data_IF_077284352317
#
_entry.id   IF_077284352317
#
_cell.length_a   1.000
_cell.length_b   1.000
_cell.length_c   1.000
_cell.angle_alpha   90.00
_cell.angle_beta   90.00
_cell.angle_gamma   90.00
#
_symmetry.space_group_name_H-M   'P 1'
#
loop_
_entity.id
_entity.type
_entity.pdbx_description
1 polymer ?
#
# COMPACT_ATOMS: atom_id res chain seq x y z
N UNK A 1 5.51 -31.17 -6.67
CA UNK A 1 4.85 -31.50 -6.39
C UNK A 1 4.28 -31.39 -5.48
N UNK A 2 4.89 -30.71 -5.97
CA UNK A 2 4.22 -30.83 -5.92
C UNK A 2 4.25 -30.37 -5.60
N UNK A 3 4.59 -29.64 -5.75
CA UNK A 3 4.05 -30.09 -5.85
C UNK A 3 3.46 -28.91 -5.32
N UNK A 4 3.78 -28.91 -5.56
CA UNK A 4 3.14 -28.56 -6.17
C UNK A 4 2.86 -28.38 -5.36
N UNK A 5 3.14 -27.80 -5.73
CA UNK A 5 2.55 -27.97 -5.79
C UNK A 5 1.81 -27.83 -5.57
N UNK A 6 2.25 -27.48 -5.51
CA UNK A 6 1.67 -27.09 -5.68
C UNK A 6 1.32 -27.01 -5.19
N UNK A 7 1.59 -26.09 -5.27
CA UNK A 7 1.17 -26.64 -5.26
C UNK A 7 0.47 -26.20 -4.87
N UNK A 8 0.67 -25.93 -4.71
CA UNK A 8 -0.21 -26.07 -4.38
C UNK A 8 -0.76 -26.08 -3.94
N UNK A 9 -0.51 -25.65 -3.96
CA UNK A 9 -0.96 -25.65 -3.66
C UNK A 9 -1.90 -25.61 -3.43
N UNK A 10 -1.74 -25.37 -3.38
CA UNK A 10 -2.07 -25.13 -3.41
C UNK A 10 -3.07 -24.61 -3.31
N UNK A 11 -3.07 -24.51 -3.35
CA UNK A 11 -3.77 -24.11 -3.11
C UNK A 11 -4.43 -22.62 -2.90
N UNK A 12 -4.06 -23.15 -3.07
CA UNK A 12 -4.82 -22.89 -2.50
C UNK A 12 -5.32 -22.27 -2.44
N UNK A 13 -5.27 -22.25 -2.51
CA UNK A 13 -5.33 -21.47 -2.58
C UNK A 13 -5.94 -21.06 -2.02
N UNK A 14 -6.26 -20.68 -2.25
CA UNK A 14 -6.60 -20.02 -1.77
C UNK A 14 -5.97 -19.01 -2.12
N UNK A 15 -6.96 -18.94 -2.77
CA UNK A 15 -6.89 -17.75 -3.48
C UNK A 15 -6.74 -16.59 -1.57
N UNK A 16 -7.55 -17.32 -0.87
CA UNK A 16 -7.55 -16.36 0.57
C UNK A 16 -6.14 -16.56 0.95
N UNK A 17 -5.13 -17.03 0.42
CA UNK A 17 -3.85 -17.15 0.71
C UNK A 17 -2.81 -16.68 -0.02
N UNK A 18 -3.03 -16.53 -0.74
CA UNK A 18 -2.17 -15.28 -2.17
C UNK A 18 -2.31 -14.36 -1.33
N UNK A 19 -1.20 -13.58 -0.66
CA UNK A 19 -1.27 -12.04 -1.20
C UNK A 19 -0.66 -11.45 -2.43
N UNK A 20 -1.38 -10.67 -2.64
CA UNK A 20 -0.65 -9.86 -3.69
C UNK A 20 0.93 -8.98 -3.77
N UNK A 21 1.67 -9.18 -4.96
CA UNK A 21 3.01 -8.80 -4.22
C UNK A 21 2.85 -7.16 -3.65
N UNK A 22 1.62 -6.15 -3.95
CA UNK A 22 1.45 -5.29 -3.13
C UNK A 22 1.55 -5.37 -1.57
N UNK A 23 0.41 -5.95 -1.09
CA UNK A 23 0.50 -6.33 -0.10
C UNK A 23 1.92 -6.52 0.86
N UNK A 24 2.43 -8.18 0.28
CA UNK A 24 3.74 -8.12 1.27
C UNK A 24 4.78 -7.47 0.73
N UNK A 25 4.89 -6.80 -0.11
CA UNK A 25 5.69 -5.58 -0.27
C UNK A 25 5.40 -4.25 1.07
N UNK A 26 3.95 -4.23 1.22
CA UNK A 26 3.57 -2.94 2.36
C UNK A 26 4.44 -3.65 3.88
N UNK A 27 4.00 -4.96 3.60
CA UNK A 27 4.22 -5.60 5.11
C UNK A 27 5.53 -5.62 5.42
N UNK A 28 6.23 -5.99 4.20
CA UNK A 28 8.15 -5.79 4.14
C UNK A 28 8.22 -4.36 4.82
N UNK A 29 7.90 -3.38 3.93
CA UNK A 29 8.16 -1.99 4.18
C UNK A 29 7.93 -1.41 5.73
N UNK A 30 6.89 -1.60 6.13
CA UNK A 30 6.13 -1.07 7.75
C UNK A 30 6.39 -2.38 8.85
N UNK A 31 5.80 -3.31 8.39
CA UNK A 31 5.66 -4.32 9.55
C UNK A 31 6.51 -3.81 10.42
N UNK A 32 8.17 -3.19 10.64
CA UNK A 32 8.92 -3.37 12.02
C UNK A 32 8.33 -1.91 12.71
N UNK A 33 7.85 -1.17 11.82
CA UNK A 33 7.45 0.25 12.25
C UNK A 33 6.77 0.27 13.43
N UNK A 34 6.63 0.40 14.86
CA UNK A 34 6.38 -0.14 15.79
C UNK A 34 4.78 1.13 16.12
N UNK A 35 4.95 2.58 15.55
CA UNK A 35 3.90 3.36 15.06
C UNK A 35 2.71 2.96 14.33
N UNK A 36 3.08 1.87 12.92
CA UNK A 36 1.89 1.73 12.14
C UNK A 36 1.71 0.30 12.86
N UNK A 37 0.03 0.37 12.33
CA UNK A 37 -0.80 -0.76 12.35
C UNK A 37 -1.20 -1.11 11.29
N UNK A 38 -1.18 -2.85 10.71
CA UNK A 38 -1.36 -2.89 9.51
C UNK A 38 -2.79 -3.96 9.15
N UNK A 39 -3.99 -3.90 8.76
CA UNK A 39 -5.27 -3.96 8.97
C UNK A 39 -5.67 -4.58 7.53
N UNK A 40 -6.09 -5.82 7.67
CA UNK A 40 -7.01 -6.14 6.26
C UNK A 40 -8.14 -5.48 6.32
N UNK A 41 -8.33 -4.13 5.35
CA UNK A 41 -10.07 -3.96 5.24
C UNK A 41 -10.45 -3.95 3.43
N UNK A 42 -11.51 -4.28 3.59
CA UNK A 42 -12.13 -4.00 2.05
C UNK A 42 -11.77 -4.78 0.89
N UNK A 43 -10.96 -6.17 1.50
CA UNK A 43 -10.03 -6.69 0.56
C UNK A 43 -9.14 -6.09 0.08
N UNK A 44 -8.58 -4.99 1.06
CA UNK A 44 -6.96 -4.53 0.88
C UNK A 44 -6.47 -4.83 1.77
N UNK A 45 -4.67 -4.14 1.88
CA UNK A 45 -4.09 -4.04 3.04
C UNK A 45 -3.94 -2.75 3.16
N UNK A 46 -4.54 -2.22 4.86
CA UNK A 46 -4.02 -0.76 5.20
C UNK A 46 -3.28 -0.73 6.16
N UNK A 47 -2.59 0.55 6.09
CA UNK A 47 -1.59 0.69 7.10
C UNK A 47 -2.03 2.05 7.88
N UNK A 48 -1.89 2.07 8.95
CA UNK A 48 -2.52 2.87 9.67
C UNK A 48 -1.62 3.74 11.14
N UNK A 49 -2.04 4.78 11.00
CA UNK A 49 -1.17 5.81 12.12
C UNK A 49 -2.16 5.88 13.27
N UNK A 50 -1.99 6.55 14.16
CA UNK A 50 -3.05 6.89 15.09
C UNK A 50 -4.21 6.33 14.78
N UNK A 51 -4.74 5.12 14.49
CA UNK A 51 -5.95 4.98 13.65
C UNK A 51 -6.58 5.31 12.80
N UNK A 52 -5.72 6.01 11.95
CA UNK A 52 -6.07 6.89 10.46
C UNK A 52 -5.29 6.19 8.84
N UNK A 53 -5.43 5.64 8.03
CA UNK A 53 -5.15 5.01 6.80
C UNK A 53 -4.09 6.11 6.31
N UNK A 54 -3.17 5.68 6.28
CA UNK A 54 -1.71 6.26 5.64
C UNK A 54 -1.72 5.90 4.19
N UNK A 55 -1.81 4.47 3.93
CA UNK A 55 -1.46 3.59 2.78
C UNK A 55 -2.38 2.39 2.82
N UNK A 56 -2.10 2.25 1.65
CA UNK A 56 -2.63 0.98 1.52
C UNK A 56 -2.24 0.22 -0.09
N UNK A 57 -2.54 -1.09 0.49
CA UNK A 57 -2.47 -2.23 -0.98
C UNK A 57 -3.50 -2.86 -1.07
N UNK A 58 -3.38 -2.05 -3.26
CA UNK A 58 -4.77 -2.17 -3.64
C UNK A 58 -4.47 -2.79 -4.56
N UNK A 59 -4.73 -3.90 -5.33
CA UNK A 59 -4.57 -5.07 -6.03
C UNK A 59 -3.28 -5.03 -6.42
N UNK A 60 -2.64 -4.94 -7.48
CA UNK A 60 -0.49 -4.82 -7.54
C UNK A 60 0.19 -3.51 -7.14
N UNK A 61 -0.96 -2.45 -6.63
CA UNK A 61 -0.15 -1.29 -6.32
C UNK A 61 0.21 -0.57 -5.04
N UNK A 62 0.21 0.11 -4.45
CA UNK A 62 0.98 0.53 -3.31
C UNK A 62 0.33 2.46 -3.25
N UNK A 63 -0.57 2.60 -2.46
CA UNK A 63 -1.26 4.16 -2.88
C UNK A 63 -1.26 4.95 -1.12
N UNK A 64 -0.46 6.00 -1.33
CA UNK A 64 -0.21 6.80 -0.10
C UNK A 64 -1.03 8.14 -0.25
N UNK A 65 -1.82 8.45 0.86
CA UNK A 65 -2.04 9.54 1.00
C UNK A 65 -1.35 10.87 1.45
N UNK A 66 -1.33 11.61 0.44
CA UNK A 66 -0.31 12.71 0.60
C UNK A 66 -1.18 14.34 0.61
N UNK A 67 -0.36 14.87 1.53
CA UNK A 67 -0.58 16.79 1.22
C UNK A 67 -0.46 17.25 -0.37
N UNK A 68 -1.16 18.12 -0.47
CA UNK A 68 -1.54 18.69 -1.98
C UNK A 68 -0.11 18.66 -2.82
N UNK A 69 0.84 19.24 -2.32
CA UNK A 69 2.04 19.66 -2.77
C UNK A 69 3.00 18.30 -3.01
N UNK A 70 2.96 17.85 -1.91
CA UNK A 70 3.91 16.02 -2.25
C UNK A 70 3.02 15.55 -3.12
N UNK A 71 1.75 15.47 -3.64
CA UNK A 71 1.32 14.64 -4.15
C UNK A 71 1.19 15.15 -5.58
N UNK A 72 1.69 16.42 -5.69
CA UNK A 72 2.16 17.24 -6.90
C UNK A 72 3.24 16.59 -7.52
N UNK A 73 4.11 16.41 -6.59
CA UNK A 73 5.29 16.04 -7.02
C UNK A 73 5.27 14.10 -7.59
N UNK A 74 4.65 13.50 -6.58
CA UNK A 74 4.52 12.06 -7.25
C UNK A 74 4.07 12.11 -8.50
N UNK A 75 3.12 13.00 -8.58
CA UNK A 75 2.42 12.64 -9.88
C UNK A 75 3.23 13.17 -11.37
N UNK A 76 4.26 13.84 -11.29
CA UNK A 76 5.19 14.10 -12.09
C UNK A 76 6.00 13.01 -11.89
N UNK A 77 5.84 11.28 -11.34
CA UNK A 77 6.49 10.24 -11.83
C UNK A 77 5.55 9.42 -12.65
N UNK A 78 6.51 9.07 -13.62
CA UNK A 78 5.87 7.98 -14.83
C UNK A 78 5.31 6.93 -14.16
N UNK A 79 4.21 6.41 -14.32
CA UNK A 79 3.14 5.60 -13.57
C UNK A 79 2.78 5.11 -12.35
N UNK A 80 3.30 6.79 -11.55
CA UNK A 80 1.86 7.10 -10.57
C UNK A 80 0.71 7.27 -10.90
N UNK A 81 -0.61 7.05 -10.23
CA UNK A 81 -2.05 7.28 -10.98
C UNK A 81 -2.67 7.32 -9.47
N UNK A 82 -3.92 8.06 -10.12
CA UNK A 82 -5.05 8.08 -9.05
C UNK A 82 -5.53 6.82 -8.69
N UNK A 83 -5.40 6.52 -7.23
CA UNK A 83 -6.31 5.04 -6.73
C UNK A 83 -7.98 5.05 -7.11
N UNK A 84 -8.64 4.26 -7.88
CA UNK A 84 -9.50 3.98 -7.90
C UNK A 84 -10.14 2.58 -6.66
N UNK A 85 -11.79 3.09 -5.85
CA UNK A 85 -12.32 1.41 -5.31
C UNK A 85 -12.98 1.51 -5.56
N UNK A 86 -13.75 0.43 -6.72
CA UNK A 86 -14.88 0.46 -7.60
C UNK A 86 -14.79 1.69 -8.17
N UNK A 87 -15.87 2.26 -8.17
CA UNK A 87 -16.41 3.64 -9.02
C UNK A 87 -15.65 4.71 -8.62
N UNK A 88 -15.49 4.50 -7.17
CA UNK A 88 -14.80 5.75 -6.15
C UNK A 88 -12.94 5.98 -6.63
N UNK A 89 -13.12 7.41 -7.32
CA UNK A 89 -11.77 8.28 -7.36
C UNK A 89 -11.29 8.51 -5.70
N UNK A 90 -10.30 8.01 -5.25
CA UNK A 90 -9.41 8.08 -4.02
C UNK A 90 -8.78 9.73 -3.94
N UNK A 91 -9.00 10.79 -4.27
CA UNK A 91 -8.57 12.00 -4.90
C UNK A 91 -7.61 12.21 -4.06
N UNK A 92 -6.99 11.97 -2.68
CA UNK A 92 -6.12 12.25 -1.65
C UNK A 92 -5.06 11.03 -1.96
N UNK A 93 -4.83 9.87 -2.58
CA UNK A 93 -4.03 8.85 -3.07
C UNK A 93 -3.32 9.11 -3.92
N UNK A 94 -1.87 8.38 -4.04
CA UNK A 94 -1.69 8.26 -5.41
C UNK A 94 -0.97 7.21 -5.19
N UNK A 95 -0.87 6.40 -6.57
CA UNK A 95 -0.21 4.69 -6.63
C UNK A 95 1.38 5.25 -6.21
N UNK A 96 1.99 4.39 -5.93
CA UNK A 96 3.65 4.50 -6.00
C UNK A 96 4.45 3.38 -7.53
N UNK A 97 4.95 4.59 -8.26
CA UNK A 97 5.11 3.72 -9.14
C UNK A 97 6.17 1.87 -9.19
N UNK A 98 5.54 0.94 -10.11
CA UNK A 98 5.86 0.03 -10.43
C UNK A 98 7.40 -0.38 -9.89
N UNK A 99 8.17 0.52 -10.52
CA UNK A 99 9.42 0.13 -10.91
C UNK A 99 10.33 1.52 -9.75
N UNK A 100 9.94 1.77 -8.76
CA UNK A 100 10.07 2.45 -7.50
C UNK A 100 10.90 1.77 -6.65
N UNK A 101 12.40 1.59 -6.19
CA UNK A 101 13.03 1.09 -5.53
C UNK A 101 12.23 1.03 -3.99
N UNK A 102 12.97 0.49 -3.28
CA UNK A 102 12.33 0.10 -1.65
C UNK A 102 12.89 1.21 -1.16
N UNK A 103 14.03 1.64 -0.85
CA UNK A 103 14.44 2.84 0.20
C UNK A 103 13.44 4.54 -0.40
N UNK A 104 13.09 4.51 -1.76
CA UNK A 104 12.20 5.59 -2.28
C UNK A 104 10.65 5.46 -1.69
N UNK A 105 10.22 4.08 -1.91
CA UNK A 105 8.73 3.48 -1.53
C UNK A 105 9.13 3.74 -0.05
N UNK A 106 9.82 3.92 1.06
CA UNK A 106 9.84 3.83 2.24
C UNK A 106 10.12 5.32 2.36
N UNK A 107 10.57 6.19 1.61
CA UNK A 107 10.71 7.47 1.90
C UNK A 107 9.30 8.28 1.83
N UNK A 108 8.14 7.62 1.09
CA UNK A 108 6.99 7.98 0.17
C UNK A 108 6.02 7.53 1.39
N UNK A 109 6.39 6.42 2.05
CA UNK A 109 5.43 5.92 3.11
C UNK A 109 5.54 6.96 4.44
N UNK A 110 6.71 7.36 4.59
CA UNK A 110 7.17 8.19 6.51
C UNK A 110 6.37 9.61 5.57
N UNK A 111 6.60 9.85 4.57
CA UNK A 111 6.02 11.23 4.50
C UNK A 111 4.83 10.77 4.38
N UNK A 112 3.84 10.11 3.79
CA UNK A 112 1.79 9.89 3.80
C UNK A 112 2.22 9.39 5.46
N UNK A 113 2.77 9.13 6.39
CA UNK A 113 2.76 8.69 7.61
C UNK A 113 2.50 10.14 8.28
N UNK A 114 3.36 10.75 8.26
CA UNK A 114 3.71 12.24 9.04
C UNK A 114 2.47 13.07 8.65
N UNK A 115 2.26 13.39 7.30
CA UNK A 115 1.02 13.72 6.70
C UNK A 115 -0.43 13.48 7.45
N UNK A 116 -0.51 11.74 7.82
CA UNK A 116 -1.94 11.62 8.35
C UNK A 116 -1.75 11.79 9.84
N UNK A 117 -0.59 11.22 10.45
CA UNK A 117 -0.10 12.15 11.94
C UNK A 117 -0.45 13.56 12.12
N UNK A 118 0.14 14.24 11.41
CA UNK A 118 0.00 15.68 11.60
C UNK A 118 -1.64 16.21 11.28
N UNK A 119 -2.45 15.62 10.54
CA UNK A 119 -3.82 15.82 10.17
C UNK A 119 -4.86 15.78 11.35
N UNK A 120 -4.23 14.72 12.38
CA UNK A 120 -4.91 14.15 13.44
C UNK A 120 -4.48 14.31 14.93
N UNK A 121 -3.14 15.06 14.94
CA UNK A 121 -2.15 15.64 16.03
C UNK A 121 -3.44 16.54 16.62
#
# INVERSE_FOLDING_TARGET
MASRDFRHSGDAGNAGDTESAARSELRALLGDDSGVELRPMFGTLAALVDGHVFAVALDDVIGVKLAPDARAVLETLPGSEVLTMGSRRMKAYRSLPSGMPAAERRAWLTRARDHVATLHA
#
